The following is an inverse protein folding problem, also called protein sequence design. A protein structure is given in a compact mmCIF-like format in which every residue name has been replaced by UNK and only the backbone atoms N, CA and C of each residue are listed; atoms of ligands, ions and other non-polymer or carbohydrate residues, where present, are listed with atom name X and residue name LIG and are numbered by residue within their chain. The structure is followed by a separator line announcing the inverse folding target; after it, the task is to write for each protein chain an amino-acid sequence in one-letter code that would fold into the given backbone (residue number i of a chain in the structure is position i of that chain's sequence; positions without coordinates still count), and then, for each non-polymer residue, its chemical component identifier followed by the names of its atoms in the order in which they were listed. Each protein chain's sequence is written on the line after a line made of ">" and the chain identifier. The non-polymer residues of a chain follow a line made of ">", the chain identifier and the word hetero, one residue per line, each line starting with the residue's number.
data_IF_237611450013
#
_entry.id   IF_237611450013
#
_cell.length_a   1.000
_cell.length_b   1.000
_cell.length_c   1.000
_cell.angle_alpha   90.00
_cell.angle_beta   90.00
_cell.angle_gamma   90.00
#
_symmetry.space_group_name_H-M   'P 1'
#
loop_
_entity.id
_entity.type
_entity.pdbx_description
1 polymer ?
#
# COMPACT_ATOMS: atom_id res chain seq x y z
N UNK A 1 -26.11 -18.20 0.93
CA UNK A 1 -25.59 -17.76 1.98
C UNK A 1 -23.92 -18.69 1.58
N UNK A 2 -23.84 -19.70 2.11
CA UNK A 2 -22.64 -20.37 1.62
C UNK A 2 -22.31 -20.52 0.13
N UNK A 3 -22.62 -20.73 -0.70
CA UNK A 3 -22.34 -20.95 -1.91
C UNK A 3 -22.08 -19.62 -2.86
N UNK A 4 -22.64 -18.32 -2.26
CA UNK A 4 -22.55 -17.13 -2.66
C UNK A 4 -21.05 -16.59 -2.20
N UNK A 5 -20.95 -17.07 -0.70
CA UNK A 5 -19.77 -16.29 -0.34
C UNK A 5 -18.68 -17.41 -1.32
N UNK A 6 -18.38 -18.51 -1.44
CA UNK A 6 -17.46 -18.98 -2.14
C UNK A 6 -17.36 -18.47 -3.36
N UNK A 7 -18.57 -18.76 -4.26
CA UNK A 7 -18.67 -17.51 -5.65
C UNK A 7 -18.19 -16.28 -5.17
N UNK A 8 -18.50 -15.51 -4.55
CA UNK A 8 -18.10 -13.93 -3.91
C UNK A 8 -16.18 -14.54 -3.77
N UNK A 9 -15.84 -15.05 -3.58
CA UNK A 9 -14.21 -15.52 -2.99
C UNK A 9 -13.80 -16.03 -4.01
N UNK A 10 -14.14 -16.73 -5.02
CA UNK A 10 -13.39 -17.18 -6.07
C UNK A 10 -13.23 -15.73 -7.04
N UNK A 11 -14.65 -15.32 -7.02
CA UNK A 11 -14.84 -14.10 -8.44
C UNK A 11 -13.51 -13.13 -7.98
N UNK A 12 -13.67 -13.17 -6.01
CA UNK A 12 -12.66 -12.01 -5.47
C UNK A 12 -10.78 -12.14 -6.07
N UNK A 13 -10.73 -13.41 -5.59
CA UNK A 13 -9.20 -13.82 -6.44
C UNK A 13 -8.92 -13.52 -7.69
N UNK A 14 -9.95 -13.75 -8.33
CA UNK A 14 -10.11 -13.60 -9.80
C UNK A 14 -9.70 -11.95 -10.20
N UNK A 15 -10.97 -11.12 -9.48
CA UNK A 15 -10.26 -9.67 -9.46
C UNK A 15 -9.25 -9.12 -9.20
N UNK A 16 -8.99 -9.94 -7.88
CA UNK A 16 -7.54 -9.29 -7.50
C UNK A 16 -6.23 -9.62 -8.27
N UNK A 17 -6.36 -10.94 -8.89
CA UNK A 17 -5.33 -10.81 -9.84
C UNK A 17 -5.48 -9.95 -10.97
N UNK A 18 -6.44 -10.09 -11.67
CA UNK A 18 -6.34 -9.29 -13.12
C UNK A 18 -6.10 -7.48 -12.44
N UNK A 19 -6.42 -6.93 -11.03
CA UNK A 19 -6.23 -5.81 -10.97
C UNK A 19 -4.68 -5.76 -10.17
N UNK A 20 -4.65 -6.56 -9.41
CA UNK A 20 -2.75 -6.48 -9.16
C UNK A 20 -1.80 -6.86 -10.35
N UNK A 21 -2.29 -7.32 -11.28
CA UNK A 21 -1.14 -7.42 -12.45
C UNK A 21 -1.35 -6.06 -13.39
N UNK A 22 -2.38 -4.95 -13.15
CA UNK A 22 -2.38 -3.79 -14.26
C UNK A 22 -1.69 -2.87 -13.24
N UNK A 23 -0.81 -1.81 -13.71
CA UNK A 23 0.37 -1.10 -13.30
C UNK A 23 -0.93 0.16 -13.04
N UNK A 24 -0.05 0.28 -11.48
CA UNK A 24 -0.56 2.02 -11.14
C UNK A 24 -1.79 2.10 -10.71
N UNK A 25 -2.36 0.63 -10.42
CA UNK A 25 -3.73 0.41 -9.33
C UNK A 25 -3.30 0.18 -8.19
N UNK A 26 -3.97 0.90 -7.03
CA UNK A 26 -3.81 0.79 -5.91
C UNK A 26 -5.13 -0.25 -5.05
N UNK A 27 -5.15 -1.19 -4.11
CA UNK A 27 -6.23 -1.39 -3.73
C UNK A 27 -7.21 -0.47 -3.13
N UNK A 28 -6.61 0.74 -2.16
CA UNK A 28 -7.92 1.22 -1.95
C UNK A 28 -8.80 2.16 -2.83
N UNK A 29 -7.96 2.56 -4.35
CA UNK A 29 -8.51 2.77 -5.58
C UNK A 29 -10.20 1.62 -5.88
N UNK A 30 -9.72 0.37 -5.77
CA UNK A 30 -10.45 -0.75 -5.81
C UNK A 30 -11.60 -0.63 -5.12
N UNK A 31 -10.91 -0.78 -3.95
CA UNK A 31 -11.93 -0.89 -2.65
C UNK A 31 -13.13 0.41 -2.64
N UNK A 32 -12.56 1.47 -3.19
CA UNK A 32 -13.74 2.85 -3.60
C UNK A 32 -14.65 2.42 -4.91
N UNK A 33 -14.13 2.34 -5.57
CA UNK A 33 -14.54 1.53 -7.01
C UNK A 33 -15.67 0.45 -6.59
N UNK A 34 -15.25 -0.79 -5.97
CA UNK A 34 -16.12 -1.49 -5.24
C UNK A 34 -17.12 -0.47 -4.51
N UNK A 35 -16.97 -0.21 -3.38
CA UNK A 35 -17.94 0.60 -2.76
C UNK A 35 -19.04 1.55 -3.24
N UNK A 36 -19.00 2.49 -4.12
CA UNK A 36 -19.50 3.33 -4.94
C UNK A 36 -20.15 2.71 -5.69
N UNK A 37 -20.35 1.38 -6.29
CA UNK A 37 -21.38 0.33 -6.79
C UNK A 37 -22.02 -0.49 -5.76
N UNK A 38 -21.60 -0.31 -4.59
CA UNK A 38 -22.07 -1.27 -3.51
C UNK A 38 -23.88 -1.42 -3.44
N UNK A 39 -24.27 0.15 -3.42
CA UNK A 39 -25.91 0.31 -3.38
C UNK A 39 -26.67 -1.06 -4.42
N UNK A 40 -25.92 -1.14 -5.58
CA UNK A 40 -26.05 -2.12 -6.47
C UNK A 40 -26.05 -3.64 -6.13
N UNK A 41 -24.96 -4.04 -5.28
CA UNK A 41 -24.71 -5.11 -5.68
C UNK A 41 -25.49 -5.60 -4.29
N UNK A 42 -26.18 -5.01 -3.32
CA UNK A 42 -26.50 -5.11 -2.05
C UNK A 42 -28.11 -5.27 -2.46
N UNK A 43 -28.69 -4.82 -3.82
CA UNK A 43 -30.07 -5.33 -4.21
C UNK A 43 -29.88 -6.39 -4.56
N UNK A 44 -28.92 -7.49 -4.88
CA UNK A 44 -29.23 -8.76 -5.23
C UNK A 44 -28.28 -9.53 -4.72
N UNK A 45 -27.27 -9.26 -3.36
CA UNK A 45 -26.73 -9.68 -2.63
C UNK A 45 -26.50 -9.07 -0.89
N UNK A 46 -26.13 -10.30 -0.18
CA UNK A 46 -25.73 -9.50 1.58
C UNK A 46 -24.65 -9.05 1.93
N UNK A 47 -24.37 -8.47 2.37
CA UNK A 47 -23.21 -6.93 2.56
C UNK A 47 -21.77 -8.30 3.58
N UNK A 48 -22.56 -9.38 4.07
CA UNK A 48 -21.33 -10.23 4.01
C UNK A 48 -20.48 -11.09 2.65
N UNK A 49 -21.25 -11.01 1.52
CA UNK A 49 -20.74 -11.69 0.51
C UNK A 49 -20.16 -10.45 -0.18
N UNK A 50 -20.73 -9.24 -0.56
CA UNK A 50 -20.11 -7.95 -0.73
C UNK A 50 -18.68 -8.22 0.20
N UNK A 51 -19.02 -8.33 1.24
CA UNK A 51 -17.40 -8.08 2.60
C UNK A 51 -16.27 -9.13 1.87
N UNK A 52 -16.87 -10.65 1.47
CA UNK A 52 -16.07 -11.51 1.50
C UNK A 52 -15.56 -10.99 -0.06
N UNK A 53 -16.42 -10.86 -0.92
CA UNK A 53 -15.24 -10.01 -2.48
C UNK A 53 -14.41 -9.23 -2.27
N UNK A 54 -14.85 -7.83 -1.50
CA UNK A 54 -14.16 -7.14 -1.06
C UNK A 54 -12.09 -7.83 -0.62
N UNK A 55 -12.54 -8.29 0.50
CA UNK A 55 -11.29 -8.90 1.20
C UNK A 55 -10.61 -9.96 0.59
N UNK A 56 -11.15 -10.89 -0.38
CA UNK A 56 -10.41 -11.66 -1.35
C UNK A 56 -9.61 -10.55 -2.38
N UNK A 57 -10.44 -10.34 -2.99
CA UNK A 57 -9.85 -9.03 -3.92
C UNK A 57 -8.54 -8.58 -3.44
N UNK A 58 -8.87 -7.60 -2.62
CA UNK A 58 -7.91 -6.93 -2.12
C UNK A 58 -6.66 -7.28 -1.36
N UNK A 59 -7.03 -8.71 -0.80
CA UNK A 59 -5.45 -9.83 -0.63
C UNK A 59 -5.11 -10.10 -1.28
N UNK A 60 -5.67 -10.74 -2.80
CA UNK A 60 -5.06 -11.24 -3.36
C UNK A 60 -3.91 -10.11 -4.55
N UNK A 61 -4.79 -9.02 -4.72
CA UNK A 61 -3.82 -7.62 -4.94
C UNK A 61 -2.71 -7.23 -4.40
N UNK A 62 -2.65 -7.23 -3.10
CA UNK A 62 -1.62 -6.77 -2.45
C UNK A 62 -0.84 -7.94 -2.11
N UNK A 63 -0.62 -9.00 -2.91
CA UNK A 63 -0.04 -10.12 -2.75
C UNK A 63 0.87 -9.75 -4.20
N UNK A 64 0.17 -9.38 -5.49
CA UNK A 64 0.45 -9.68 -7.14
C UNK A 64 1.46 -7.78 -7.43
N UNK A 65 0.59 -6.92 -6.35
CA UNK A 65 0.98 -5.66 -6.93
C UNK A 65 2.50 -5.17 -7.09
N UNK A 66 3.11 -6.09 -6.85
CA UNK A 66 4.77 -6.01 -6.61
C UNK A 66 5.12 -6.40 -8.23
N UNK A 67 4.35 -7.42 -8.72
CA UNK A 67 4.75 -7.41 -10.15
C UNK A 67 5.16 -6.83 -11.46
N UNK A 68 3.67 -5.66 -11.46
CA UNK A 68 3.79 -4.88 -12.11
C UNK A 68 4.55 -3.38 -11.61
N UNK A 69 4.72 -3.17 -10.68
CA UNK A 69 6.07 -2.37 -10.24
C UNK A 69 7.27 -2.63 -10.39
N UNK A 70 7.81 -3.75 -10.38
CA UNK A 70 9.07 -3.95 -10.09
C UNK A 70 9.52 -4.51 -11.42
N UNK A 71 8.59 -5.37 -12.82
CA UNK A 71 8.99 -5.74 -13.85
C UNK A 71 8.53 -4.64 -14.90
N UNK A 72 7.32 -3.70 -14.61
CA UNK A 72 7.06 -2.93 -15.99
C UNK A 72 7.01 -1.54 -15.20
N UNK A 73 7.28 -1.08 -13.89
CA UNK A 73 7.74 0.12 -13.87
C UNK A 73 9.21 0.57 -13.67
N UNK A 74 10.05 -0.23 -13.72
CA UNK A 74 11.48 -0.16 -14.13
C UNK A 74 12.06 0.95 -14.73
N UNK A 75 12.12 1.70 -14.81
CA UNK A 75 12.83 2.75 -15.40
C UNK A 75 14.20 1.91 -16.29
N UNK A 76 14.69 2.91 -17.02
CA UNK A 76 15.30 2.23 -18.32
C UNK A 76 17.33 2.15 -17.14
N UNK A 77 18.01 1.33 -17.75
CA UNK A 77 19.83 1.34 -17.04
C UNK A 77 20.09 2.44 -16.95
N UNK A 78 20.39 3.27 -17.50
CA UNK A 78 20.48 4.65 -17.66
C UNK A 78 20.31 5.55 -16.22
N UNK A 79 19.04 4.95 -15.60
CA UNK A 79 18.20 5.74 -14.77
C UNK A 79 19.06 4.99 -13.00
N UNK A 80 19.31 3.81 -13.26
CA UNK A 80 19.30 2.91 -12.29
C UNK A 80 20.26 3.02 -10.94
N UNK A 81 21.44 3.91 -11.34
CA UNK A 81 21.49 4.82 -9.85
C UNK A 81 20.63 5.48 -8.86
N UNK A 82 19.68 5.45 -9.17
CA UNK A 82 18.52 6.48 -8.26
C UNK A 82 17.55 5.54 -8.41
N UNK A 83 16.96 4.20 -8.38
CA UNK A 83 16.14 3.32 -8.58
C UNK A 83 15.74 2.54 -7.28
N UNK A 84 14.94 2.38 -7.15
CA UNK A 84 14.29 1.73 -5.63
C UNK A 84 15.05 0.33 -5.90
N UNK A 85 14.89 -0.72 -4.52
CA UNK A 85 15.50 -1.42 -4.79
C UNK A 85 15.03 -2.87 -5.41
N UNK A 86 14.00 -2.83 -5.36
CA UNK A 86 13.13 -3.92 -6.39
C UNK A 86 13.69 -3.33 -8.10
N UNK A 87 14.12 -1.82 -8.64
CA UNK A 87 14.49 -2.18 -9.64
C UNK A 87 15.82 -2.68 -10.15
N UNK A 88 16.77 -1.97 -8.77
CA UNK A 88 18.16 -2.24 -9.25
C UNK A 88 18.58 -4.08 -9.07
N UNK A 89 16.83 -5.09 -8.55
CA UNK A 89 17.37 -6.27 -8.28
C UNK A 89 17.18 -6.61 -9.70
N UNK A 90 16.09 -6.19 -10.32
CA UNK A 90 15.55 -6.65 -11.38
C UNK A 90 16.71 -6.62 -12.51
N UNK A 91 17.52 -5.29 -12.43
CA UNK A 91 18.46 -4.85 -13.45
C UNK A 91 19.56 -5.84 -13.16
N UNK A 92 19.61 -6.45 -12.08
CA UNK A 92 20.97 -7.55 -11.48
C UNK A 92 20.66 -8.97 -11.97
N UNK A 93 19.30 -8.82 -12.56
CA UNK A 93 18.87 -10.28 -13.33
C UNK A 93 18.16 -11.35 -11.79
N UNK A 94 18.02 -10.85 -10.98
CA UNK A 94 16.73 -11.21 -9.85
C UNK A 94 15.74 -10.33 -9.37
N UNK A 95 15.22 -10.05 -10.29
CA UNK A 95 13.84 -9.76 -10.13
C UNK A 95 12.65 -10.59 -9.45
N UNK A 96 13.00 -11.97 -9.64
CA UNK A 96 12.22 -12.89 -8.93
C UNK A 96 12.39 -12.98 -7.54
N UNK A 97 13.72 -13.19 -7.34
CA UNK A 97 13.96 -12.79 -5.96
C UNK A 97 13.46 -11.62 -5.21
N UNK A 98 13.15 -10.45 -5.90
CA UNK A 98 13.10 -9.22 -5.42
C UNK A 98 11.25 -9.31 -5.24
N UNK A 99 10.44 -10.40 -6.21
CA UNK A 99 8.86 -10.60 -5.30
C UNK A 99 9.05 -11.37 -4.65
N UNK A 100 9.91 -12.25 -4.56
CA UNK A 100 10.02 -13.49 -3.08
C UNK A 100 10.04 -12.69 -1.94
N UNK A 101 10.93 -11.87 -2.12
CA UNK A 101 11.02 -11.18 -0.64
C UNK A 101 9.67 -10.58 -0.52
N UNK A 102 9.03 -9.73 -0.94
CA UNK A 102 7.74 -9.14 -1.14
C UNK A 102 6.60 -9.55 -0.07
N UNK A 103 6.77 -10.91 -1.44
CA UNK A 103 5.87 -11.91 -0.56
C UNK A 103 6.19 -12.48 0.45
N UNK A 104 7.47 -12.55 0.55
CA UNK A 104 7.32 -13.10 2.37
C UNK A 104 7.46 -12.00 3.10
N UNK A 105 7.37 -10.82 3.08
CA UNK A 105 6.67 -9.76 4.15
C UNK A 105 5.14 -9.66 4.07
N UNK A 106 4.87 -9.93 2.90
CA UNK A 106 3.25 -9.75 2.83
C UNK A 106 2.83 -11.33 3.47
N UNK A 107 2.89 -12.21 3.54
CA UNK A 107 2.83 -13.33 4.39
C UNK A 107 3.15 -13.28 5.58
N UNK A 108 3.80 -12.59 6.15
CA UNK A 108 4.64 -12.66 7.57
C UNK A 108 3.54 -11.39 7.98
N UNK A 109 3.36 -9.94 7.51
CA UNK A 109 2.29 -9.32 8.06
C UNK A 109 1.38 -9.89 7.99
N UNK A 110 0.41 -10.98 7.17
CA UNK A 110 -0.84 -11.16 7.03
C UNK A 110 -0.85 -12.37 8.00
N UNK A 111 0.07 -12.84 8.94
CA UNK A 111 0.27 -14.37 10.04
C UNK A 111 -0.22 -13.40 10.86
N UNK A 112 0.57 -12.50 11.26
CA UNK A 112 0.96 -11.73 11.85
C UNK A 112 -0.29 -10.79 12.31
N UNK A 113 -1.04 -10.18 11.44
CA UNK A 113 -1.79 -9.15 11.54
C UNK A 113 -3.14 -10.01 11.83
N UNK A 114 -3.17 -11.31 11.84
CA UNK A 114 -4.53 -12.01 11.78
C UNK A 114 -4.51 -12.10 13.32
N UNK A 115 -3.42 -12.27 13.84
CA UNK A 115 -3.05 -13.41 15.39
C UNK A 115 -3.38 -12.07 16.01
N UNK A 116 -2.79 -10.76 15.75
CA UNK A 116 -3.22 -9.54 16.29
C UNK A 116 -4.13 -8.88 16.14
N UNK A 117 -5.21 -9.07 15.46
CA UNK A 117 -5.91 -8.71 14.58
C UNK A 117 -6.85 -8.47 15.60
N UNK A 118 -7.26 -9.36 16.82
CA UNK A 118 -8.53 -9.12 17.94
C UNK A 118 -8.04 -7.99 19.10
N UNK A 119 -6.50 -7.90 19.18
CA UNK A 119 -5.60 -7.08 19.74
C UNK A 119 -5.91 -5.28 19.18
N UNK A 120 -5.72 -5.63 17.65
CA UNK A 120 -6.16 -4.07 17.20
C UNK A 120 -7.40 -3.59 16.96
N UNK A 121 -8.24 -4.54 17.02
CA UNK A 121 -9.98 -3.72 17.21
C UNK A 121 -9.92 -3.30 18.76
N UNK A 122 -9.75 -3.71 19.77
CA UNK A 122 -9.87 -3.46 21.21
C UNK A 122 -9.18 -2.60 21.76
N UNK A 123 -7.87 -2.10 20.79
CA UNK A 123 -7.19 -0.93 21.12
C UNK A 123 -7.19 0.58 20.14
N UNK A 124 -7.98 -0.08 19.16
CA UNK A 124 -8.52 1.14 18.37
C UNK A 124 -9.76 1.61 19.17
N UNK A 125 -10.58 0.75 19.94
CA UNK A 125 -11.70 1.57 20.56
C UNK A 125 -11.37 1.78 21.58
N UNK A 126 -9.85 2.40 22.37
CA UNK A 126 -9.65 2.75 23.13
C UNK A 126 -8.66 4.05 22.99
N UNK A 127 -7.79 3.71 22.08
CA UNK A 127 -6.43 4.92 21.84
C UNK A 127 -7.25 5.55 20.72
N UNK A 128 -7.91 5.12 19.66
CA UNK A 128 -8.26 6.46 18.90
C UNK A 128 -8.85 7.24 19.69
N UNK A 129 -10.09 7.53 20.95
CA UNK A 129 -10.61 8.93 21.35
C UNK A 129 -9.29 9.48 21.92
N UNK A 130 -8.34 9.13 22.30
CA UNK A 130 -7.05 9.75 23.00
C UNK A 130 -6.18 10.36 21.61
N UNK A 131 -6.40 9.77 21.13
CA UNK A 131 -5.28 10.38 19.81
C UNK A 131 -6.09 11.23 18.78
N UNK A 132 -7.29 11.07 18.84
CA UNK A 132 -7.77 11.88 17.60
C UNK A 132 -7.48 13.59 18.02
N UNK A 133 -7.53 14.06 18.53
CA UNK A 133 -7.41 15.49 18.25
C UNK A 133 -5.62 15.83 18.19
N UNK A 134 -5.15 14.66 18.22
CA UNK A 134 -3.29 15.15 18.22
C UNK A 134 -3.19 14.47 17.04
N UNK A 135 -3.93 13.78 16.64
CA UNK A 135 -3.67 13.62 14.67
C UNK A 135 -2.94 14.50 13.82
N UNK A 136 -3.96 16.26 13.87
CA UNK A 136 -3.25 16.80 13.16
C UNK A 136 -1.48 17.32 13.46
N UNK A 137 -1.55 17.56 14.63
CA UNK A 137 0.09 17.61 15.07
C UNK A 137 0.92 16.52 14.68
N UNK A 138 0.54 15.07 14.71
CA UNK A 138 1.18 14.06 14.70
C UNK A 138 1.29 14.14 12.87
N UNK A 139 0.69 14.72 12.25
CA UNK A 139 0.75 14.63 10.75
C UNK A 139 1.50 15.49 10.40
N UNK A 140 1.49 17.08 11.15
CA UNK A 140 2.33 17.70 10.62
C UNK A 140 3.87 17.48 11.54
N UNK A 141 3.85 17.12 12.04
CA UNK A 141 5.45 15.66 13.07
C UNK A 141 5.94 15.54 11.44
N UNK A 142 5.36 14.03 11.29
CA UNK A 142 5.64 13.31 10.36
C UNK A 142 6.40 14.07 8.87
N UNK A 143 5.88 15.07 8.62
CA UNK A 143 5.78 15.77 6.93
C UNK A 143 7.15 17.01 7.76
N UNK A 144 7.39 17.38 8.73
CA UNK A 144 8.44 18.09 9.03
C UNK A 144 9.32 17.13 8.94
N UNK A 145 9.48 16.02 9.74
CA UNK A 145 10.90 15.30 9.74
C UNK A 145 10.77 14.63 8.23
N UNK A 146 9.87 14.36 7.67
CA UNK A 146 10.23 13.65 6.36
C UNK A 146 10.78 14.81 5.23
N UNK A 147 10.35 16.30 5.25
CA UNK A 147 10.91 17.37 4.53
C UNK A 147 12.52 17.86 5.10
N UNK A 148 12.81 17.11 6.62
CA UNK A 148 14.18 17.22 7.25
C UNK A 148 15.32 16.52 6.60
N UNK A 149 14.31 15.56 6.26
CA UNK A 149 15.03 14.04 6.00
C UNK A 149 15.86 14.21 4.56
N UNK A 150 15.15 14.89 3.72
CA UNK A 150 15.77 14.81 2.20
C UNK A 150 16.60 16.10 1.97
N UNK A 151 17.74 15.70 1.99
CA UNK A 151 19.07 17.19 1.99
C UNK A 151 19.05 17.22 0.97
N UNK A 152 19.20 18.02 0.80
CA UNK A 152 19.87 19.18 -0.23
C UNK A 152 18.38 19.45 -1.53
N UNK A 153 17.45 18.70 -1.32
CA UNK A 153 16.11 19.23 -1.79
C UNK A 153 14.81 19.78 -0.83
N UNK A 154 15.08 20.02 0.35
CA UNK A 154 14.17 20.19 1.45
C UNK A 154 13.26 21.84 0.92
N UNK A 155 14.04 22.63 -0.15
CA UNK A 155 12.81 23.76 -0.72
C UNK A 155 12.14 23.33 -1.58
N UNK A 156 12.52 22.52 -2.34
CA UNK A 156 11.62 21.85 -3.24
C UNK A 156 10.62 20.87 -2.98
N UNK A 157 10.43 20.04 -1.75
CA UNK A 157 10.28 18.94 -0.99
C UNK A 157 8.92 20.01 -0.17
N UNK A 158 9.21 20.90 0.36
CA UNK A 158 8.71 21.94 0.83
C UNK A 158 7.60 22.73 0.04
N UNK A 159 8.00 22.80 -1.22
CA UNK A 159 7.15 23.93 -2.02
C UNK A 159 5.99 22.31 -2.84
N UNK A 160 6.30 21.35 -2.71
CA UNK A 160 5.66 20.74 -3.69
C UNK A 160 4.88 20.16 -2.50
N UNK A 161 4.82 20.26 -1.10
CA UNK A 161 3.97 19.42 -0.06
C UNK A 161 3.15 20.86 0.07
N UNK A 162 3.22 22.12 0.23
CA UNK A 162 2.33 22.96 -0.20
C UNK A 162 1.79 23.23 -1.42
N UNK A 163 2.23 22.48 -2.53
CA UNK A 163 1.34 23.05 -3.44
C UNK A 163 0.09 21.68 -3.60
N UNK A 164 0.40 20.61 -3.33
CA UNK A 164 0.16 19.29 -2.55
C UNK A 164 -1.45 19.70 -1.54
N UNK A 165 -0.80 20.32 -0.91
CA UNK A 165 -2.06 20.95 0.21
C UNK A 165 -2.86 22.07 0.22
N UNK A 166 -2.01 22.62 -1.37
CA UNK A 166 -3.45 24.05 -1.46
C UNK A 166 -4.32 22.99 -3.14
N UNK A 167 -3.84 21.91 -3.67
CA UNK A 167 -4.30 21.31 -4.06
C UNK A 167 -5.79 20.19 -3.56
N UNK A 168 -5.36 19.98 -2.03
CA UNK A 168 -6.36 19.55 -1.58
C UNK A 168 -7.39 20.36 -0.64
N UNK A 169 -6.98 21.37 -0.53
CA UNK A 169 -7.83 22.50 -0.29
C UNK A 169 -8.84 23.39 -1.42
N UNK A 170 -8.58 23.04 -2.38
CA UNK A 170 -9.33 23.87 -3.67
C UNK A 170 -10.21 21.97 -3.83
N UNK A 171 -9.96 21.21 -3.96
CA UNK A 171 -10.83 20.34 -4.51
C UNK A 171 -11.45 19.70 -2.93
N UNK A 172 -11.21 19.72 -2.62
CA UNK A 172 -12.62 19.47 -0.82
C UNK A 172 -13.59 20.64 -0.88
N UNK A 173 -13.04 21.97 -1.52
CA UNK A 173 -14.34 23.47 -1.50
C UNK A 173 -15.37 23.19 -2.38
N UNK A 174 -15.05 22.30 -3.34
CA UNK A 174 -16.16 22.11 -4.58
C UNK A 174 -17.40 21.35 -4.24
N UNK A 175 -18.03 22.18 -3.55
CA UNK A 175 -19.34 21.62 -3.32
C UNK A 175 -20.08 20.85 -4.00
N UNK A 176 -20.42 20.64 -5.17
CA UNK A 176 -20.63 20.05 -6.02
C UNK A 176 -20.12 18.43 -6.43
N UNK A 177 -18.74 17.98 -6.14
CA UNK A 177 -18.36 16.88 -5.88
C UNK A 177 -18.18 16.12 -4.91
N UNK A 178 -19.32 15.19 -4.70
CA UNK A 178 -19.43 14.76 -3.54
C UNK A 178 -18.52 13.24 -3.39
N UNK A 179 -17.55 13.28 -4.25
CA UNK A 179 -16.38 12.31 -3.94
C UNK A 179 -15.17 12.80 -4.39
N UNK A 180 -14.59 13.86 -3.41
CA UNK A 180 -13.40 14.78 -4.54
C UNK A 180 -11.91 13.81 -4.51
N UNK A 181 -11.82 12.73 -3.84
CA UNK A 181 -11.01 11.74 -3.76
C UNK A 181 -10.45 10.89 -4.70
N UNK A 182 -11.61 10.32 -5.43
CA UNK A 182 -11.80 9.75 -6.95
C UNK A 182 -10.94 10.08 -7.94
N UNK A 183 -11.75 11.43 -8.32
CA UNK A 183 -11.02 11.72 -9.25
C UNK A 183 -9.27 12.40 -9.31
N UNK A 184 -9.24 12.88 -7.85
CA UNK A 184 -7.87 13.34 -7.45
C UNK A 184 -6.84 12.43 -7.53
N UNK A 185 -6.97 10.68 -6.84
CA UNK A 185 -6.10 9.76 -7.00
C UNK A 185 -6.15 9.06 -8.38
N UNK A 186 -7.63 8.67 -9.25
CA UNK A 186 -7.47 8.48 -10.10
C UNK A 186 -6.48 8.70 -11.24
N UNK A 187 -6.85 10.76 -11.18
CA UNK A 187 -5.64 11.57 -12.17
C UNK A 187 -4.44 11.55 -11.65
N UNK A 188 -3.88 11.81 -10.79
CA UNK A 188 -2.43 11.91 -9.91
C UNK A 188 -1.77 10.58 -9.93
N UNK A 189 -2.21 9.78 -9.63
CA UNK A 189 -2.08 8.37 -9.55
C UNK A 189 -2.02 7.14 -10.79
N UNK A 190 -3.47 6.90 -10.86
CA UNK A 190 -4.09 5.72 -11.59
C UNK A 190 -3.69 6.09 -13.46
N UNK A 191 -4.25 7.26 -13.71
CA UNK A 191 -3.80 7.80 -14.84
C UNK A 191 -2.63 8.32 -15.46
N UNK A 192 -2.11 8.65 -14.34
CA UNK A 192 -0.38 9.30 -14.77
C UNK A 192 0.56 8.35 -14.58
N UNK A 193 0.32 7.06 -13.74
CA UNK A 193 1.63 6.02 -13.88
C UNK A 193 1.10 5.11 -15.25
N UNK A 194 -0.11 4.54 -15.57
CA UNK A 194 -0.67 3.89 -17.46
C UNK A 194 0.13 4.80 -18.06
N UNK A 195 0.21 6.04 -18.34
CA UNK A 195 0.75 6.97 -19.31
C UNK A 195 2.30 6.81 -19.52
N UNK A 196 2.69 7.37 -18.10
CA UNK A 196 4.26 6.93 -18.02
C UNK A 196 5.10 5.36 -18.72
N UNK A 197 3.98 4.39 -17.85
CA UNK A 197 3.70 3.33 -18.51
C UNK A 197 4.01 2.84 -19.93
N UNK A 198 2.85 3.46 -20.40
CA UNK A 198 2.70 3.33 -22.20
C UNK A 198 3.90 4.36 -22.52
N UNK A 199 4.46 5.45 -22.10
CA UNK A 199 5.36 6.14 -22.99
C UNK A 199 6.70 5.57 -22.90
N UNK A 200 7.26 4.90 -21.59
CA UNK A 200 8.30 4.20 -21.39
C UNK A 200 8.60 2.78 -22.49
N UNK A 201 9.66 2.81 -22.81
CA UNK A 201 10.39 1.12 -23.53
C UNK A 201 11.28 0.85 -22.51
N UNK A 202 10.65 0.02 -21.55
CA UNK A 202 11.06 -0.32 -20.71
C UNK A 202 11.74 -1.67 -21.21
N UNK A 203 13.29 -2.33 -21.45
CA UNK A 203 13.38 -3.59 -21.81
C UNK A 203 13.81 -4.50 -20.21
N UNK A 204 12.93 -5.85 -20.31
CA UNK A 204 13.37 -6.85 -19.17
C UNK A 204 14.30 -7.22 -19.18
N UNK A 205 15.41 -7.05 -18.56
CA UNK A 205 16.68 -8.15 -18.59
C UNK A 205 16.46 -9.24 -18.55
N UNK A 206 17.19 -10.03 -18.55
CA UNK A 206 17.69 -11.51 -18.96
C UNK A 206 17.48 -11.51 -17.45
N UNK A 207 16.93 -12.77 -16.70
CA UNK A 207 16.17 -13.21 -15.46
C UNK A 207 17.19 -14.25 -14.61
N UNK A 208 17.82 -14.18 -13.93
CA UNK A 208 18.46 -15.81 -13.41
C UNK A 208 17.78 -16.56 -12.06
N UNK A 209 16.67 -17.45 -12.54
CA UNK A 209 16.11 -17.92 -10.93
C UNK A 209 17.02 -18.90 -10.82
N UNK A 210 18.12 -18.94 -11.10
CA UNK A 210 19.34 -19.77 -10.31
C UNK A 210 19.76 -19.40 -8.92
N UNK A 211 19.99 -17.86 -9.17
CA UNK A 211 20.33 -17.13 -7.45
C UNK A 211 19.39 -17.14 -6.29
N UNK A 212 20.72 -18.03 -5.51
CA UNK A 212 19.30 -17.80 -4.18
C UNK A 212 18.90 -17.16 -3.33
N UNK A 213 17.77 -16.94 -2.71
CA UNK A 213 17.63 -15.87 -1.40
C UNK A 213 18.50 -15.90 -0.57
N UNK A 214 19.06 -14.04 -0.53
CA UNK A 214 19.89 -13.39 0.24
C UNK A 214 19.55 -12.92 1.59
N UNK A 215 17.97 -12.91 1.63
CA UNK A 215 17.61 -12.82 3.10
C UNK A 215 17.58 -13.23 4.20
N UNK A 216 18.57 -12.58 5.46
CA UNK A 216 18.35 -13.63 6.83
C UNK A 216 16.94 -13.73 7.11
N UNK A 217 16.73 -14.45 8.20
CA UNK A 217 16.00 -14.62 9.12
C UNK A 217 15.50 -13.70 10.04
N UNK A 218 16.35 -12.91 10.58
CA UNK A 218 17.16 -11.94 11.35
C UNK A 218 15.93 -10.14 10.64
N UNK A 219 16.71 -10.04 9.25
CA UNK A 219 16.01 -9.11 8.28
C UNK A 219 14.31 -9.66 8.04
N UNK A 220 13.93 -10.84 7.93
CA UNK A 220 12.56 -10.81 7.56
C UNK A 220 11.74 -10.72 8.90
N UNK A 221 12.18 -11.32 9.84
CA UNK A 221 11.57 -10.57 11.44
C UNK A 221 11.60 -9.58 11.77
N UNK A 222 12.30 -8.75 11.10
CA UNK A 222 12.66 -7.05 11.55
C UNK A 222 11.81 -6.14 10.80
N UNK A 223 11.63 -6.91 9.29
CA UNK A 223 10.58 -6.17 8.50
C UNK A 223 9.53 -6.63 8.55
N UNK A 224 8.70 -7.58 8.96
CA UNK A 224 7.21 -8.27 9.16
C UNK A 224 7.10 -6.86 10.76
N UNK A 225 7.58 -7.10 11.71
CA UNK A 225 7.38 -6.89 12.75
C UNK A 225 7.55 -5.29 12.90
N UNK A 226 8.71 -4.17 12.17
CA UNK A 226 8.06 -3.04 11.98
C UNK A 226 7.22 -2.84 11.10
N UNK A 227 7.01 -2.83 10.31
CA UNK A 227 5.95 -3.03 9.23
C UNK A 227 4.48 -3.32 9.63
N UNK A 228 4.85 -4.20 10.69
CA UNK A 228 2.99 -4.81 10.85
C UNK A 228 2.65 -4.04 12.40
N UNK A 229 3.83 -3.11 13.03
CA UNK A 229 3.70 -2.18 14.11
C UNK A 229 3.86 -1.08 13.38
N UNK A 230 4.56 -0.21 12.41
CA UNK A 230 4.23 1.05 11.98
C UNK A 230 2.71 0.78 10.95
N UNK A 231 2.16 -0.30 10.62
CA UNK A 231 0.77 -0.17 9.62
C UNK A 231 -0.19 -0.29 10.96
N UNK A 232 -0.26 -0.47 12.44
CA UNK A 232 -0.73 -0.23 13.29
C UNK A 232 -0.52 1.13 13.61
N UNK A 233 0.31 1.87 13.70
CA UNK A 233 0.45 3.55 14.12
C UNK A 233 -0.20 3.95 12.52
N UNK A 234 0.03 3.66 11.21
CA UNK A 234 -0.79 4.31 10.38
C UNK A 234 -1.98 4.31 10.45
N UNK A 235 -2.51 3.06 10.62
CA UNK A 235 -4.25 3.18 10.98
C UNK A 235 -4.96 4.15 11.96
N UNK A 236 -4.34 5.07 13.13
CA UNK A 236 -4.84 6.06 13.49
C UNK A 236 -4.83 7.03 12.81
N UNK A 237 -3.92 7.54 11.54
CA UNK A 237 -3.34 8.40 11.33
C UNK A 237 -3.90 8.72 9.71
N UNK A 238 -5.13 9.34 9.64
CA UNK A 238 -5.81 9.56 8.16
C UNK A 238 -4.86 10.25 6.95
N UNK A 239 -4.56 9.71 5.73
CA UNK A 239 -3.80 10.27 4.95
C UNK A 239 -2.10 9.86 5.12
N UNK A 240 -1.90 8.76 6.11
CA UNK A 240 -0.93 8.43 6.46
C UNK A 240 -0.20 7.07 5.29
N UNK A 241 0.31 7.09 4.05
CA UNK A 241 0.30 6.03 3.22
C UNK A 241 1.34 4.75 3.53
N UNK A 242 1.68 3.98 2.48
CA UNK A 242 2.42 3.07 2.52
C UNK A 242 3.70 3.26 2.03
N UNK A 243 3.96 4.54 1.86
CA UNK A 243 5.52 5.37 1.34
C UNK A 243 5.85 5.88 2.69
N UNK A 244 5.39 6.48 3.36
CA UNK A 244 5.76 7.08 4.36
C UNK A 244 5.95 5.94 5.99
N UNK A 245 5.14 5.18 6.31
CA UNK A 245 4.94 3.61 6.77
C UNK A 245 6.41 3.01 6.43
N UNK A 246 6.58 3.05 5.18
CA UNK A 246 7.83 2.44 4.69
C UNK A 246 9.42 3.17 5.04
N UNK A 247 9.39 4.39 4.84
CA UNK A 247 9.89 5.62 5.25
C UNK A 247 10.41 5.08 6.84
N UNK A 248 9.26 5.88 7.83
CA UNK A 248 9.31 5.60 8.59
C UNK A 248 9.91 4.06 9.61
N UNK A 249 9.27 3.05 9.29
CA UNK A 249 10.03 1.56 9.84
C UNK A 249 11.50 1.23 9.25
N UNK A 250 11.63 1.96 8.13
CA UNK A 250 13.14 1.82 7.56
C UNK A 250 14.14 2.32 8.85
N UNK A 251 13.82 3.36 9.26
CA UNK A 251 14.30 4.15 10.25
C UNK A 251 14.44 3.79 11.50
N UNK A 252 13.32 2.81 11.99
CA UNK A 252 13.09 2.06 13.33
C UNK A 252 13.79 0.54 13.17
N UNK A 253 14.03 0.36 12.21
CA UNK A 253 15.07 -1.53 11.78
C UNK A 253 16.08 -1.05 11.62
N UNK A 254 16.78 0.15 11.05
CA UNK A 254 17.96 0.13 10.35
C UNK A 254 18.01 -0.02 9.19
N UNK A 255 19.56 -0.84 8.83
CA UNK A 255 19.74 -0.64 7.73
C UNK A 255 19.65 -2.49 7.43
N UNK A 256 18.34 -2.90 6.79
CA UNK A 256 18.37 -4.37 6.56
C UNK A 256 18.45 -4.90 4.89
N UNK A 257 19.04 -4.34 4.19
CA UNK A 257 19.84 -4.60 2.65
C UNK A 257 18.35 -4.17 1.88
N UNK A 258 18.77 -4.20 0.58
CA UNK A 258 17.15 -3.68 -0.18
C UNK A 258 16.18 -5.25 -0.10
N UNK A 259 16.89 -6.58 0.29
CA UNK A 259 16.35 -7.75 -0.10
C UNK A 259 14.81 -7.24 1.68
N UNK A 260 15.60 -6.93 2.46
CA UNK A 260 14.89 -6.28 3.66
C UNK A 260 13.72 -5.30 3.56
N UNK A 261 14.12 -4.40 2.57
CA UNK A 261 13.32 -3.29 2.44
C UNK A 261 12.22 -3.70 1.64
N UNK A 262 12.13 -4.74 0.73
CA UNK A 262 11.20 -5.31 -0.03
C UNK A 262 10.18 -5.89 0.47
N UNK A 263 10.72 -6.98 1.69
CA UNK A 263 9.80 -7.48 2.62
C UNK A 263 9.08 -6.50 3.26
N UNK A 264 9.87 -5.67 3.68
CA UNK A 264 9.27 -4.51 4.88
C UNK A 264 8.10 -3.59 4.11
N UNK A 265 8.17 -2.80 2.70
CA UNK A 265 7.18 -2.64 1.48
C UNK A 265 5.95 -3.41 1.46
N UNK A 266 6.88 -4.76 1.19
CA UNK A 266 5.07 -5.71 0.90
C UNK A 266 4.38 -6.26 2.11
N UNK A 267 4.90 -6.11 3.16
CA UNK A 267 4.40 -6.24 4.54
C UNK A 267 3.86 -4.95 4.99
N UNK A 268 3.95 -3.79 5.12
CA UNK A 268 3.17 -2.37 4.72
C UNK A 268 2.22 -2.77 4.24
N UNK A 269 2.10 -2.89 3.29
CA UNK A 269 0.99 -2.85 2.25
C UNK A 269 -0.07 -3.87 2.42
N UNK A 270 -0.01 -5.11 3.02
CA UNK A 270 -0.81 -6.40 3.41
C UNK A 270 -1.20 -5.87 4.63
N UNK A 271 -0.24 -5.40 5.38
CA UNK A 271 -0.60 -4.67 7.24
C UNK A 271 -1.74 -3.50 7.46
N UNK A 272 -1.57 -2.44 5.99
CA UNK A 272 -2.40 -1.73 5.77
C UNK A 272 -3.60 -2.26 5.37
N UNK A 273 -3.56 -2.80 4.46
CA UNK A 273 -5.19 -3.61 4.12
C UNK A 273 -5.57 -4.06 5.51
N UNK A 274 -5.48 -5.29 5.95
CA UNK A 274 -5.86 -5.50 7.19
C UNK A 274 -6.20 -4.79 8.08
N UNK A 275 -5.87 -3.62 8.25
CA UNK A 275 -5.83 -2.46 8.75
C UNK A 275 -6.96 -1.97 8.76
N UNK A 276 -7.08 -1.50 7.56
CA UNK A 276 -7.78 -0.70 7.01
C UNK A 276 -9.40 -1.67 7.58
N UNK A 277 -9.81 -3.13 7.30
CA UNK A 277 -10.89 -3.68 7.34
C UNK A 277 -11.10 -2.93 9.05
N UNK A 278 -9.82 -3.69 10.11
CA UNK A 278 -10.38 -3.15 11.72
C UNK A 278 -10.81 -1.75 11.57
N UNK A 279 -10.23 -0.95 11.14
CA UNK A 279 -10.71 0.83 11.44
C UNK A 279 -11.89 0.85 10.80
N UNK A 280 -12.59 0.31 9.82
CA UNK A 280 -13.68 0.43 9.25
C UNK A 280 -14.89 -0.62 10.00
N UNK A 281 -14.47 -1.48 10.57
CA UNK A 281 -15.16 -2.34 11.41
C UNK A 281 -15.54 -1.22 12.90
N UNK A 282 -14.31 -0.63 13.89
CA UNK A 282 -14.52 -0.32 14.47
C UNK A 282 -14.88 1.56 14.81
N UNK A 283 -14.39 1.98 13.82
CA UNK A 283 -14.44 3.18 13.55
C UNK A 283 -15.97 3.97 12.59
N UNK A 284 -16.67 2.77 12.08
CA UNK A 284 -17.38 3.02 11.03
C UNK A 284 -17.27 4.40 10.48
N UNK A 285 -15.51 4.47 9.89
CA UNK A 285 -15.17 4.99 9.03
C UNK A 285 -13.81 4.26 8.30
N UNK A 286 -14.24 4.26 7.10
CA UNK A 286 -13.21 4.00 6.28
C UNK A 286 -11.92 4.83 5.94
N UNK A 287 -10.64 4.45 6.05
CA UNK A 287 -9.77 5.30 5.86
C UNK A 287 -8.64 4.77 4.87
#
# INVERSE_FOLDING_TARGET
>A
MFVETIIALIIGVLSGVITGLIPGIHVNLISLIVLSVSPLLLAITSPVVVGVYIISLALTHTFLDSLPSIYLGAPDEAQALNVLPGHRLLHRGEGHNAIVYTVIGSFGCLLLGIALFPLFILSMAKVYPLVKGAIGYILALIMIFMIGKDKGKRLKSLVLFLIAGCLGLLIFSIPTLNQPLFPLLSGLFGFSILLLSLLQKSKIPKQDLSKPLTISKKNVAKSVTAASGVGFIAAFLPGFGSSQAAIVATNIVGDIGDEGFLSLVGGINTANFLISIGTAYALQKAY
#
